data_IF_870043549961
#
_entry.id   IF_870043549961
#
_cell.length_a   1.000
_cell.length_b   1.000
_cell.length_c   1.000
_cell.angle_alpha   90.00
_cell.angle_beta   90.00
_cell.angle_gamma   90.00
#
_symmetry.space_group_name_H-M   'P 1'
#
loop_
_entity.id
_entity.type
_entity.pdbx_description
1 polymer ?
#
# COMPACT_ATOMS: atom_id res chain seq x y z
N UNK A 1 2.92 8.97 -27.46
CA UNK A 1 3.34 8.61 -26.08
C UNK A 1 4.10 9.37 -25.32
N UNK A 2 3.88 10.10 -24.48
CA UNK A 2 4.46 11.11 -23.89
C UNK A 2 5.48 10.25 -22.65
N UNK A 3 6.69 10.30 -22.76
CA UNK A 3 8.27 9.98 -22.27
C UNK A 3 8.08 10.54 -21.02
N UNK A 4 7.05 10.26 -20.08
CA UNK A 4 6.66 11.00 -18.70
C UNK A 4 7.68 10.34 -17.83
N UNK A 5 8.91 10.51 -17.68
CA UNK A 5 9.87 9.89 -16.38
C UNK A 5 8.88 9.74 -15.49
N UNK A 6 8.94 8.74 -14.17
CA UNK A 6 8.30 8.38 -13.00
C UNK A 6 9.01 9.66 -12.18
N UNK A 7 7.83 10.02 -11.44
CA UNK A 7 8.26 10.90 -9.96
C UNK A 7 9.35 10.68 -9.42
N UNK A 8 8.98 9.16 -8.74
CA UNK A 8 9.70 8.29 -8.31
C UNK A 8 9.99 6.91 -8.54
N UNK A 9 11.43 6.34 -8.34
CA UNK A 9 11.82 5.01 -8.74
C UNK A 9 12.48 4.38 -7.88
N UNK A 10 12.33 2.93 -7.57
CA UNK A 10 13.30 2.26 -7.42
C UNK A 10 13.81 1.17 -8.52
N UNK A 11 14.94 0.88 -8.86
CA UNK A 11 15.69 0.12 -9.46
C UNK A 11 16.92 -0.84 -9.10
N UNK A 12 16.00 -2.21 -9.03
CA UNK A 12 16.94 -3.26 -8.16
C UNK A 12 17.37 -2.99 -6.64
N UNK A 13 16.26 -2.27 -6.38
CA UNK A 13 16.86 -2.46 -4.88
C UNK A 13 16.84 -3.32 -4.07
N UNK A 14 17.89 -3.19 -3.12
CA UNK A 14 18.02 -4.63 -2.29
C UNK A 14 18.76 -3.68 -1.14
N UNK A 15 17.85 -4.49 0.42
CA UNK A 15 18.14 -3.66 1.33
C UNK A 15 18.50 -5.20 2.13
N UNK A 16 19.80 -5.13 2.97
CA UNK A 16 20.03 -5.61 4.05
C UNK A 16 20.06 -5.72 5.24
N UNK A 17 19.80 -6.06 6.29
CA UNK A 17 20.06 -5.25 7.59
C UNK A 17 20.90 -6.51 8.53
N UNK A 18 21.81 -5.36 9.48
CA UNK A 18 23.78 -5.64 9.93
C UNK A 18 23.23 -7.04 10.40
N UNK A 19 21.68 -7.38 10.93
CA UNK A 19 21.66 -8.84 11.47
C UNK A 19 21.25 -9.69 10.42
N UNK A 20 21.54 -9.52 9.38
CA UNK A 20 20.89 -10.64 8.12
C UNK A 20 19.69 -10.54 7.68
N UNK A 21 18.69 -9.88 8.23
CA UNK A 21 17.37 -9.55 7.73
C UNK A 21 17.16 -8.73 6.32
N UNK A 22 16.78 -9.24 5.45
CA UNK A 22 16.19 -9.35 4.27
C UNK A 22 15.18 -7.81 4.26
N UNK A 23 15.37 -6.59 4.38
CA UNK A 23 14.56 -5.83 4.15
C UNK A 23 13.58 -5.45 2.54
N UNK A 24 14.68 -5.64 1.71
CA UNK A 24 14.06 -5.28 0.34
C UNK A 24 14.99 -6.27 -0.54
N UNK A 25 14.48 -6.88 -1.83
CA UNK A 25 15.55 -7.89 -2.31
C UNK A 25 14.83 -7.35 -4.03
N UNK A 26 15.54 -6.61 -4.59
CA UNK A 26 15.67 -6.46 -5.92
C UNK A 26 14.39 -5.31 -6.26
N UNK A 27 13.90 -4.91 -5.34
CA UNK A 27 12.45 -4.14 -5.29
C UNK A 27 12.29 -3.07 -6.73
N UNK A 28 11.73 -2.96 -7.68
CA UNK A 28 11.71 -2.24 -8.76
C UNK A 28 9.89 -1.39 -8.91
N UNK A 29 9.74 -0.31 -8.69
CA UNK A 29 9.01 0.34 -8.47
C UNK A 29 9.07 1.75 -9.19
N UNK A 30 8.20 2.02 -9.93
CA UNK A 30 7.69 3.32 -10.84
C UNK A 30 6.40 4.26 -9.96
N UNK A 31 6.43 5.37 -9.83
CA UNK A 31 5.88 5.86 -8.92
C UNK A 31 4.88 7.45 -9.74
N UNK A 32 4.22 7.52 -10.61
CA UNK A 32 3.77 8.59 -11.48
C UNK A 32 3.48 9.91 -10.36
N UNK A 33 4.07 11.22 -10.83
CA UNK A 33 3.47 12.59 -10.50
C UNK A 33 1.85 12.31 -10.29
N UNK A 34 1.14 12.60 -9.57
CA UNK A 34 0.36 13.09 -8.98
C UNK A 34 -0.62 11.52 -8.86
N UNK A 35 0.05 10.40 -8.58
CA UNK A 35 -0.73 9.35 -8.16
C UNK A 35 -0.33 8.85 -6.63
N UNK A 36 -1.89 7.98 -6.17
CA UNK A 36 -1.28 7.73 -5.05
C UNK A 36 -1.34 6.31 -4.80
N UNK A 37 -0.14 5.96 -4.58
CA UNK A 37 -0.02 4.31 -4.19
C UNK A 37 -0.11 3.60 -2.90
N UNK A 38 -0.83 2.63 -2.71
CA UNK A 38 -0.71 1.64 -1.67
C UNK A 38 0.46 0.88 -0.96
N UNK A 39 1.35 0.76 -0.24
CA UNK A 39 2.19 -0.64 0.09
C UNK A 39 1.23 -1.38 1.10
N UNK A 40 0.91 -2.63 0.86
CA UNK A 40 0.66 -3.67 1.43
C UNK A 40 0.74 -5.11 1.92
N UNK A 41 0.63 -5.84 2.95
CA UNK A 41 1.46 -7.05 2.54
C UNK A 41 1.43 -7.32 4.31
N UNK A 42 1.60 -8.56 4.92
CA UNK A 42 1.71 -9.42 5.81
C UNK A 42 3.10 -8.23 6.67
N UNK A 43 2.89 -8.29 8.23
CA UNK A 43 4.22 -7.80 8.91
C UNK A 43 5.38 -8.62 8.91
N UNK A 44 6.27 -6.98 8.31
CA UNK A 44 7.64 -7.96 8.09
C UNK A 44 8.08 -8.23 6.66
N UNK A 45 6.93 -7.55 5.83
CA UNK A 45 6.81 -7.68 4.20
C UNK A 45 8.07 -6.89 3.97
N UNK A 46 8.30 -5.71 4.23
CA UNK A 46 9.24 -5.15 3.99
C UNK A 46 8.99 -3.55 3.41
N UNK A 47 7.19 -3.10 3.82
CA UNK A 47 6.52 -1.60 3.16
C UNK A 47 7.17 -0.66 4.33
N UNK A 48 7.19 -1.04 5.31
CA UNK A 48 8.09 0.34 5.88
C UNK A 48 9.57 0.77 5.71
N UNK A 49 10.59 -0.45 5.34
CA UNK A 49 11.87 -0.48 4.48
C UNK A 49 11.89 0.20 3.30
N UNK A 50 10.78 -0.05 2.18
CA UNK A 50 10.48 0.52 1.33
C UNK A 50 10.21 1.93 1.49
N UNK A 51 9.30 2.51 2.16
CA UNK A 51 8.94 3.98 2.33
C UNK A 51 10.18 4.75 3.10
N UNK A 52 10.88 3.83 4.28
CA UNK A 52 12.27 4.66 5.24
C UNK A 52 13.17 4.84 4.04
N UNK A 53 13.35 3.61 3.08
CA UNK A 53 14.67 4.04 1.36
C UNK A 53 14.12 5.10 0.91
N UNK A 54 12.92 5.00 -0.06
CA UNK A 54 12.43 6.40 -0.16
C UNK A 54 12.71 7.74 0.47
N UNK A 55 12.29 7.94 1.93
CA UNK A 55 12.11 9.29 2.52
C UNK A 55 13.76 9.46 3.26
N UNK A 56 14.66 7.98 2.85
CA UNK A 56 16.33 8.65 3.54
C UNK A 56 16.54 8.41 4.55
N UNK A 57 16.12 7.54 5.28
CA UNK A 57 16.28 6.64 6.91
C UNK A 57 16.99 5.97 6.42
N UNK A 58 17.03 4.97 5.80
CA UNK A 58 17.89 3.50 4.98
C UNK A 58 18.66 3.75 4.14
N UNK A 59 20.00 3.60 3.74
CA UNK A 59 20.46 3.55 2.65
C UNK A 59 20.32 1.77 2.14
N UNK A 60 20.15 2.18 0.68
CA UNK A 60 20.10 0.88 0.17
C UNK A 60 21.38 0.05 0.31
N UNK A 61 21.59 -1.34 0.22
CA UNK A 61 22.72 -2.43 -0.02
C UNK A 61 23.35 -2.30 -1.43
N UNK A 62 22.33 -2.66 -2.52
CA UNK A 62 22.14 -2.10 -4.07
C UNK A 62 20.82 -1.96 -4.25
N UNK A 63 21.60 -1.61 -5.63
CA UNK A 63 20.59 -0.62 -6.62
C UNK A 63 20.75 0.94 -6.46
N UNK A 64 19.11 1.80 -6.96
CA UNK A 64 18.98 3.07 -6.98
C UNK A 64 17.78 3.24 -6.94
N UNK A 65 17.66 4.63 -6.07
CA UNK A 65 16.40 5.10 -5.53
C UNK A 65 16.87 6.63 -6.71
N UNK A 66 15.54 7.01 -7.53
CA UNK A 66 15.52 8.18 -8.17
C UNK A 66 14.23 9.19 -7.52
N UNK A 67 14.51 10.57 -7.38
CA UNK A 67 13.13 11.40 -7.08
C UNK A 67 13.54 12.41 -8.02
N UNK A 68 11.97 13.01 -8.97
CA UNK A 68 11.96 13.69 -10.23
C UNK A 68 13.49 13.93 -10.87
N UNK A 69 13.71 12.62 -11.37
CA UNK A 69 14.94 12.50 -12.13
C UNK A 69 16.18 12.71 -12.13
N UNK A 70 16.36 12.62 -10.31
CA UNK A 70 17.85 12.79 -9.70
C UNK A 70 17.77 11.65 -9.06
N UNK A 71 18.54 10.63 -8.89
CA UNK A 71 19.29 9.73 -7.99
C UNK A 71 19.65 9.97 -6.85
N UNK A 72 18.60 9.43 -5.48
CA UNK A 72 19.03 10.32 -4.08
C UNK A 72 19.10 8.83 -3.26
N UNK A 73 19.49 8.05 -3.88
CA UNK A 73 20.46 6.95 -2.89
C UNK A 73 20.58 5.65 -3.82
N UNK A 74 22.05 5.17 -3.84
CA UNK A 74 22.93 3.98 -4.38
C UNK A 74 23.71 3.70 -3.21
N UNK A 75 25.05 2.86 -4.52
CA UNK A 75 26.17 2.86 -3.61
C UNK A 75 26.80 3.52 -3.25
N UNK A 76 26.88 4.65 -4.27
CA UNK A 76 27.60 5.83 -3.64
C UNK A 76 27.20 6.73 -3.41
N UNK A 77 25.71 7.31 -3.46
CA UNK A 77 24.92 8.59 -3.15
C UNK A 77 24.22 8.63 -2.14
N UNK A 78 24.06 9.30 -1.32
CA UNK A 78 22.59 9.40 -0.31
C UNK A 78 22.35 10.52 0.05
N UNK A 79 21.28 10.91 -0.31
CA UNK A 79 20.51 12.26 0.04
C UNK A 79 19.47 12.09 1.34
N UNK A 80 20.29 12.31 2.69
CA UNK A 80 19.32 13.08 3.16
C UNK A 80 18.23 13.05 3.45
N UNK A 81 16.63 13.12 4.28
CA UNK A 81 15.38 12.94 5.02
C UNK A 81 15.17 14.74 4.34
N UNK A 82 16.38 15.53 4.86
CA UNK A 82 15.81 17.10 4.88
C UNK A 82 15.73 17.46 3.50
N UNK A 83 16.62 16.58 2.69
CA UNK A 83 17.06 17.17 0.96
C UNK A 83 16.37 16.40 0.41
N UNK A 84 15.48 15.79 0.85
CA UNK A 84 14.06 15.26 -0.25
C UNK A 84 13.39 15.93 -0.67
N UNK A 85 13.05 16.96 0.27
CA UNK A 85 12.12 17.39 -0.28
C UNK A 85 10.52 16.57 -0.25
N UNK A 86 10.76 15.56 0.57
CA UNK A 86 9.03 14.91 1.02
C UNK A 86 8.48 15.40 2.26
N UNK A 87 6.96 15.15 2.30
CA UNK A 87 6.42 15.33 3.43
C UNK A 87 6.33 13.60 3.94
N UNK A 88 6.03 13.78 5.54
CA UNK A 88 6.03 12.21 6.16
C UNK A 88 5.25 12.48 7.35
N UNK A 89 4.18 11.71 7.62
CA UNK A 89 3.33 11.11 8.29
C UNK A 89 3.93 9.32 8.83
N UNK A 90 4.26 9.80 10.48
CA UNK A 90 4.72 8.65 10.88
C UNK A 90 3.30 8.18 11.79
N UNK A 91 2.87 6.72 11.89
CA UNK A 91 2.83 5.97 12.88
C UNK A 91 1.84 6.31 13.74
N UNK A 92 2.85 6.78 14.96
CA UNK A 92 2.65 7.57 16.21
C UNK A 92 2.52 9.08 15.67
N UNK A 93 1.56 10.30 15.58
CA UNK A 93 1.71 11.19 15.03
C UNK A 93 2.55 12.12 15.35
N UNK A 94 3.63 11.60 16.28
CA UNK A 94 4.60 11.93 16.71
C UNK A 94 5.03 14.09 16.74
N UNK A 95 3.80 14.56 17.69
CA UNK A 95 3.75 15.61 17.74
C UNK A 95 4.57 15.81 19.27
N UNK A 96 5.12 17.07 19.20
CA UNK A 96 5.47 17.69 20.07
C UNK A 96 4.85 18.01 21.29
N UNK A 97 4.79 17.79 22.48
CA UNK A 97 3.92 18.28 23.13
C UNK A 97 3.96 19.04 24.37
N UNK A 98 4.89 19.87 24.00
CA UNK A 98 5.84 21.09 24.53
C UNK A 98 5.69 22.18 23.84
N UNK A 99 5.25 21.79 22.62
CA UNK A 99 4.92 22.68 21.62
C UNK A 99 3.53 23.16 20.86
N UNK A 100 2.91 24.00 20.66
CA UNK A 100 1.37 24.73 20.32
C UNK A 100 1.19 23.70 18.94
N UNK A 101 -0.09 23.42 19.02
CA UNK A 101 -0.62 22.73 17.49
C UNK A 101 0.37 23.66 16.36
N UNK A 102 -0.17 24.85 16.49
CA UNK A 102 0.32 25.85 15.61
C UNK A 102 2.15 25.92 15.25
N UNK A 103 3.10 25.41 16.42
CA UNK A 103 4.17 25.79 16.58
C UNK A 103 4.92 24.03 15.99
N UNK A 104 4.09 23.09 16.14
CA UNK A 104 4.52 21.85 15.61
C UNK A 104 4.08 21.56 13.93
N UNK A 105 2.97 22.65 13.32
CA UNK A 105 2.88 22.74 11.76
C UNK A 105 3.93 23.66 11.53
N UNK A 106 4.29 24.51 12.19
CA UNK A 106 5.16 25.14 11.73
C UNK A 106 6.68 25.04 11.53
N UNK A 107 6.82 23.91 12.07
CA UNK A 107 8.72 23.35 12.34
C UNK A 107 9.24 23.52 11.54
N UNK A 108 8.81 22.61 10.41
CA UNK A 108 9.61 22.44 8.98
C UNK A 108 9.52 23.25 8.28
N UNK A 109 8.58 24.82 8.33
CA UNK A 109 9.11 26.37 7.93
C UNK A 109 10.20 26.74 8.26
N UNK A 110 10.11 26.71 9.74
CA UNK A 110 11.50 27.51 10.64
C UNK A 110 12.69 26.91 10.10
N UNK A 111 12.99 25.00 9.76
CA UNK A 111 14.02 24.66 9.18
C UNK A 111 14.38 25.21 7.66
N UNK A 112 13.52 25.34 7.22
CA UNK A 112 13.57 26.08 5.59
C UNK A 112 13.88 27.29 5.79
N UNK A 113 14.12 28.07 6.96
CA UNK A 113 14.16 29.78 7.67
C UNK A 113 13.47 30.37 6.89
N UNK A 114 11.93 29.94 6.41
CA UNK A 114 11.00 30.94 5.72
C UNK A 114 10.22 32.20 6.57
N UNK A 115 10.33 32.98 5.84
CA UNK A 115 10.27 34.44 6.96
C UNK A 115 8.59 34.32 7.36
N UNK A 116 8.64 34.79 8.61
CA UNK A 116 7.39 34.86 9.65
C UNK A 116 6.43 34.82 9.25
N UNK A 117 5.89 35.95 8.41
CA UNK A 117 4.45 36.57 7.78
C UNK A 117 4.06 35.10 6.76
N UNK A 118 4.80 34.56 6.17
CA UNK A 118 4.93 33.90 5.24
C UNK A 118 4.20 32.26 5.99
N UNK A 119 5.15 31.27 6.79
CA UNK A 119 5.05 31.00 8.07
C UNK A 119 3.29 30.73 8.81
N UNK A 120 2.93 32.03 9.09
CA UNK A 120 1.73 32.19 9.66
C UNK A 120 0.94 32.24 8.30
N UNK A 121 1.03 32.42 7.44
CA UNK A 121 -0.19 32.53 6.59
C UNK A 121 -0.31 30.51 5.89
N UNK A 122 0.92 30.18 5.82
CA UNK A 122 0.67 28.79 5.92
C UNK A 122 0.60 27.87 6.59
N UNK A 123 0.95 28.25 7.65
CA UNK A 123 0.31 27.35 9.19
C UNK A 123 -1.30 27.82 9.24
N UNK A 124 -1.87 28.84 9.18
CA UNK A 124 -3.20 28.76 9.17
C UNK A 124 -4.07 28.17 7.58
N UNK A 125 -3.30 28.01 6.65
CA UNK A 125 -4.06 27.21 5.46
C UNK A 125 -3.85 26.15 5.55
N UNK A 126 -2.72 25.61 6.09
CA UNK A 126 -2.45 23.75 6.54
C UNK A 126 -3.87 23.83 7.73
N UNK A 127 -4.09 24.48 8.95
CA UNK A 127 -4.48 23.86 9.45
C UNK A 127 -6.14 23.91 8.75
N UNK A 128 -6.49 24.80 8.21
CA UNK A 128 -7.57 25.32 7.40
C UNK A 128 -7.81 23.75 6.51
N UNK A 129 -7.13 23.69 6.04
CA UNK A 129 -7.26 22.79 4.90
C UNK A 129 -7.74 21.27 5.53
N UNK A 130 -7.08 21.09 6.87
CA UNK A 130 -7.38 19.75 7.45
C UNK A 130 -8.82 19.80 8.57
N UNK A 131 -9.51 21.03 8.50
CA UNK A 131 -10.39 21.35 8.91
C UNK A 131 -10.02 21.82 10.80
N UNK A 132 -8.87 22.15 11.28
CA UNK A 132 -8.87 22.54 12.56
C UNK A 132 -8.47 24.42 12.49
N UNK A 133 -9.06 24.91 11.43
CA UNK A 133 -9.23 26.42 11.58
C UNK A 133 -9.07 26.73 12.95
N UNK A 134 -8.70 27.69 13.72
CA UNK A 134 -8.58 28.06 14.82
C UNK A 134 -8.18 27.23 16.13
N UNK A 135 -6.92 26.33 15.81
CA UNK A 135 -6.47 25.41 16.70
C UNK A 135 -5.17 25.55 17.01
N UNK A 136 -4.28 26.93 16.26
CA UNK A 136 -2.94 27.05 16.03
C UNK A 136 -2.70 27.66 18.27
N UNK A 137 -3.49 27.54 18.83
CA UNK A 137 -3.23 27.79 20.52
C UNK A 137 -3.40 26.46 21.18
N UNK A 138 -3.60 25.99 20.05
CA UNK A 138 -4.33 24.11 21.42
C UNK A 138 -2.89 23.44 21.78
N UNK A 139 -2.93 22.85 22.96
CA UNK A 139 -1.68 22.24 23.46
C UNK A 139 -2.16 20.68 22.67
N UNK A 140 -0.98 20.03 21.93
CA UNK A 140 -1.33 18.32 21.14
C UNK A 140 -2.35 17.69 22.39
N UNK A 141 -2.13 17.58 23.82
CA UNK A 141 -2.63 16.93 24.94
C UNK A 141 -3.83 17.19 25.30
N UNK A 142 -4.74 18.36 24.44
CA UNK A 142 -5.98 18.45 24.63
C UNK A 142 -6.62 17.73 23.09
N UNK A 143 -5.80 17.44 21.93
CA UNK A 143 -6.82 16.91 20.98
C UNK A 143 -6.86 15.53 21.13
N UNK A 144 -8.51 15.12 20.22
CA UNK A 144 -8.55 13.65 19.70
C UNK A 144 -7.30 13.21 19.17
N UNK A 145 -7.59 11.40 19.10
CA UNK A 145 -6.58 10.79 18.39
C UNK A 145 -6.74 11.11 16.71
N UNK A 146 -7.77 11.93 16.07
CA UNK A 146 -8.09 12.09 14.69
C UNK A 146 -7.50 13.27 14.79
N UNK A 147 -7.85 14.25 15.71
CA UNK A 147 -7.48 15.92 15.31
C UNK A 147 -5.80 15.86 15.40
N UNK A 148 -5.22 14.90 16.10
CA UNK A 148 -3.49 14.45 16.20
C UNK A 148 -3.17 14.21 14.87
N UNK A 149 -4.12 13.47 14.48
CA UNK A 149 -4.02 12.86 12.86
C UNK A 149 -3.49 14.14 11.92
N UNK A 150 -4.56 14.71 12.08
CA UNK A 150 -5.30 15.59 10.95
C UNK A 150 -3.76 16.97 11.11
N UNK A 151 -3.71 17.15 12.61
CA UNK A 151 -2.11 18.33 12.84
C UNK A 151 -1.19 17.79 12.06
N UNK A 152 -0.56 15.67 12.58
CA UNK A 152 0.48 15.52 11.63
C UNK A 152 0.34 15.72 9.96
N UNK A 153 -0.85 15.46 9.66
CA UNK A 153 -1.21 16.18 8.35
C UNK A 153 -0.77 17.13 7.83
N UNK A 154 -1.03 18.23 8.44
CA UNK A 154 -0.84 19.86 8.41
C UNK A 154 0.23 19.93 8.00
N UNK A 155 0.80 19.42 9.13
CA UNK A 155 2.64 19.36 9.15
C UNK A 155 3.48 18.88 8.53
N UNK A 156 2.92 17.67 7.53
CA UNK A 156 3.10 17.35 6.64
C UNK A 156 3.53 18.14 5.37
N UNK A 157 2.43 18.42 5.11
CA UNK A 157 1.80 19.17 3.91
C UNK A 157 2.36 20.71 3.46
N UNK A 158 2.67 21.27 5.34
CA UNK A 158 2.37 22.71 5.11
C UNK A 158 3.96 23.46 4.37
N UNK A 159 5.23 22.52 4.32
CA UNK A 159 6.00 23.22 3.07
C UNK A 159 5.86 22.89 1.80
N UNK A 160 4.38 22.29 1.58
CA UNK A 160 4.14 22.16 0.31
C UNK A 160 5.25 21.06 -0.50
N UNK A 161 5.23 19.48 0.08
CA UNK A 161 6.25 18.77 -0.27
C UNK A 161 5.50 18.84 -1.98
N UNK A 162 6.57 17.82 -2.92
CA UNK A 162 6.51 16.95 -3.97
C UNK A 162 5.53 15.74 -3.88
N UNK A 163 5.92 15.21 -2.45
CA UNK A 163 5.67 14.08 -2.12
C UNK A 163 5.04 13.95 -0.92
N UNK A 164 4.12 13.09 -0.70
CA UNK A 164 3.22 12.92 0.79
C UNK A 164 3.32 11.55 0.77
N UNK A 165 4.30 10.71 2.42
CA UNK A 165 4.64 9.58 2.55
C UNK A 165 3.71 9.17 3.95
N UNK A 166 3.28 8.75 3.91
CA UNK A 166 1.76 7.74 4.80
C UNK A 166 2.42 6.42 5.50
N UNK A 167 2.88 6.46 6.85
CA UNK A 167 3.27 4.87 7.83
C UNK A 167 2.17 4.68 8.54
N UNK A 168 1.25 4.35 8.12
CA UNK A 168 0.16 3.47 8.77
C UNK A 168 -1.02 4.69 10.00
N UNK A 169 -0.63 5.80 8.48
CA UNK A 169 -1.12 6.69 9.22
C UNK A 169 -2.74 6.99 9.69
N UNK A 170 -3.77 5.70 9.38
CA UNK A 170 -5.03 5.93 9.61
C UNK A 170 -5.38 4.92 10.51
N UNK A 171 -4.16 4.12 10.58
CA UNK A 171 -4.35 2.76 11.66
C UNK A 171 -4.80 2.94 13.42
N UNK A 172 -4.52 3.85 13.99
CA UNK A 172 -4.92 4.09 15.33
C UNK A 172 -6.38 4.89 15.71
N UNK A 173 -7.04 5.29 14.18
CA UNK A 173 -8.39 6.09 14.72
C UNK A 173 -9.75 4.48 14.41
N UNK A 174 -10.59 4.85 15.52
CA UNK A 174 -11.99 3.79 15.15
C UNK A 174 -12.76 3.69 13.65
N UNK A 175 -12.95 2.90 13.60
CA UNK A 175 -13.52 2.81 11.69
C UNK A 175 -14.37 3.70 11.32
N UNK A 176 -15.38 4.59 12.09
CA UNK A 176 -16.33 5.51 11.53
C UNK A 176 -15.64 6.95 11.41
N UNK A 177 -14.27 7.21 12.40
CA UNK A 177 -13.56 8.27 11.88
C UNK A 177 -12.53 7.88 10.60
N UNK A 178 -11.79 6.62 10.68
CA UNK A 178 -11.12 6.18 9.80
C UNK A 178 -11.67 6.42 8.10
N UNK A 179 -13.00 6.21 8.34
CA UNK A 179 -13.53 6.47 6.77
C UNK A 179 -13.44 7.82 6.33
N UNK A 180 -14.39 8.43 7.72
CA UNK A 180 -14.41 10.14 6.95
C UNK A 180 -12.53 10.79 6.82
N UNK A 181 -11.79 10.20 7.63
CA UNK A 181 -10.34 10.91 7.18
C UNK A 181 -10.05 10.23 5.75
N UNK A 182 -10.46 8.72 5.53
CA UNK A 182 -9.60 8.10 4.00
C UNK A 182 -10.40 9.37 3.22
N UNK A 183 -11.89 9.16 3.12
CA UNK A 183 -12.28 10.59 2.40
C UNK A 183 -11.77 11.61 2.07
N UNK A 184 -11.51 12.31 3.13
CA UNK A 184 -10.81 13.85 3.36
C UNK A 184 -9.12 13.54 2.69
N UNK A 185 -8.78 12.71 2.72
CA UNK A 185 -7.44 12.29 2.55
C UNK A 185 -6.94 12.29 1.17
N UNK A 186 -7.97 11.85 0.89
CA UNK A 186 -7.97 11.38 -0.79
C UNK A 186 -8.42 12.80 -1.71
N UNK A 187 -9.37 13.67 -1.15
CA UNK A 187 -10.01 14.54 -1.73
C UNK A 187 -8.37 15.98 -1.97
N UNK A 188 -8.01 15.90 -0.43
CA UNK A 188 -6.77 16.89 -0.32
C UNK A 188 -5.63 16.41 -1.73
N UNK A 189 -5.32 15.14 -0.98
CA UNK A 189 -4.33 14.49 -2.41
C UNK A 189 -4.32 14.89 -3.94
N UNK A 190 -5.77 14.91 -4.44
CA UNK A 190 -5.94 15.26 -5.63
C UNK A 190 -6.29 16.46 -5.57
N UNK A 191 -6.88 17.26 -4.47
CA UNK A 191 -6.56 19.12 -4.78
C UNK A 191 -5.65 19.57 -4.80
N UNK A 192 -4.68 19.26 -4.04
CA UNK A 192 -3.01 19.47 -3.97
C UNK A 192 -2.16 18.81 -5.17
N UNK A 193 -2.58 18.03 -5.76
CA UNK A 193 -1.94 17.17 -7.21
C UNK A 193 -0.69 16.46 -6.54
N UNK A 194 -0.49 16.08 -4.62
CA UNK A 194 0.27 15.25 -4.69
C UNK A 194 0.34 14.03 -4.94
N UNK A 195 1.62 13.71 -5.03
CA UNK A 195 2.00 12.38 -5.32
C UNK A 195 2.08 11.53 -3.89
N UNK A 196 1.49 10.57 -3.61
CA UNK A 196 1.12 9.82 -2.25
C UNK A 196 1.93 8.51 -2.36
N UNK A 197 2.58 7.99 -1.50
CA UNK A 197 2.80 6.87 -0.78
C UNK A 197 2.41 6.20 0.24
N UNK A 198 1.67 5.28 0.68
CA UNK A 198 0.76 5.27 1.89
C UNK A 198 1.19 4.07 2.30
N UNK A 199 1.68 3.38 3.30
CA UNK A 199 2.14 2.41 3.88
C UNK A 199 0.65 1.48 4.92
N UNK A 200 -0.01 0.50 4.70
CA UNK A 200 -1.00 -0.01 5.36
C UNK A 200 -1.50 -1.41 5.27
N UNK A 201 -1.71 -1.96 6.32
CA UNK A 201 -2.27 -3.33 6.53
C UNK A 201 -3.67 -3.62 6.14
N UNK A 202 -4.36 -2.32 6.41
CA UNK A 202 -5.73 -2.15 6.00
C UNK A 202 -6.30 -2.56 3.97
N UNK A 203 -6.63 -3.73 3.70
CA UNK A 203 -7.25 -4.03 2.67
C UNK A 203 -8.10 -3.01 1.88
N UNK A 204 -8.78 -2.59 2.76
CA UNK A 204 -10.34 -1.53 2.34
C UNK A 204 -9.20 -0.37 2.47
N UNK A 205 -8.64 0.35 2.80
CA UNK A 205 -8.09 1.46 2.80
C UNK A 205 -7.13 1.42 1.46
N UNK A 206 -6.23 0.39 1.29
CA UNK A 206 -5.57 0.17 -0.06
C UNK A 206 -6.76 0.03 -1.24
N UNK A 207 -7.71 -0.54 -1.52
CA UNK A 207 -8.62 -0.69 -2.34
C UNK A 207 -9.44 0.77 -2.65
N UNK A 208 -9.55 1.66 -1.78
CA UNK A 208 -10.55 2.51 -1.73
C UNK A 208 -9.61 4.14 -1.75
N UNK A 209 -8.65 3.69 -1.84
CA UNK A 209 -7.32 4.92 -1.69
C UNK A 209 -6.98 5.20 -3.14
N UNK A 210 -6.12 3.99 -3.25
CA UNK A 210 -4.58 3.61 -4.34
C UNK A 210 -5.41 3.90 -5.80
N UNK A 211 -4.58 4.49 -6.70
CA UNK A 211 -4.73 4.22 -8.31
C UNK A 211 -4.00 3.18 -8.68
N UNK A 212 -2.65 2.66 -7.55
CA UNK A 212 -1.91 1.26 -7.84
C UNK A 212 -1.81 1.10 -6.57
N UNK A 213 -2.09 -0.08 -6.46
CA UNK A 213 -1.18 -0.74 -4.74
C UNK A 213 -0.25 -2.04 -5.74
N UNK A 214 0.76 -1.63 -4.35
CA UNK A 214 2.22 -2.45 -4.54
C UNK A 214 1.75 -3.42 -3.25
N UNK A 215 1.88 -5.01 -3.65
CA UNK A 215 1.74 -5.69 -2.16
C UNK A 215 3.35 -6.70 -2.40
N UNK A 216 3.82 -6.19 -1.17
CA UNK A 216 5.26 -6.94 -0.61
C UNK A 216 5.23 -7.90 0.34
N UNK A 217 5.61 -8.88 0.19
CA UNK A 217 6.19 -10.34 0.80
C UNK A 217 7.42 -10.72 0.80
N UNK A 218 7.88 -10.74 2.10
CA UNK A 218 9.01 -11.18 2.31
C UNK A 218 10.55 -10.55 2.01
N UNK A 219 10.18 -8.71 1.48
CA UNK A 219 10.88 -8.34 1.25
C UNK A 219 11.05 -8.47 -0.78
N UNK A 220 10.17 -8.73 -1.16
CA UNK A 220 9.62 -9.02 -3.15
C UNK A 220 8.40 -8.44 -3.13
N UNK A 221 8.23 -7.72 -4.02
CA UNK A 221 6.97 -7.07 -4.71
C UNK A 221 6.36 -8.37 -5.20
N UNK A 222 5.46 -8.56 -4.75
CA UNK A 222 4.29 -9.59 -5.28
C UNK A 222 3.77 -9.16 -7.09
N UNK A 223 3.10 -8.33 -6.60
CA UNK A 223 2.21 -7.66 -7.65
C UNK A 223 2.14 -6.58 -7.47
N UNK A 224 2.00 -5.71 -9.00
CA UNK A 224 1.53 -4.01 -9.10
C UNK A 224 0.65 -4.17 -9.96
N UNK A 225 -0.61 -3.39 -9.15
CA UNK A 225 -1.92 -3.60 -10.13
C UNK A 225 -2.78 -2.02 -9.83
N UNK A 226 -3.61 -2.01 -10.47
CA UNK A 226 -4.81 -1.56 -9.84
C UNK A 226 -5.14 -2.11 -8.86
N UNK A 227 -6.66 -1.88 -8.02
CA UNK A 227 -7.49 -2.66 -7.31
C UNK A 227 -8.06 -3.51 -7.85
N UNK A 228 -8.48 -3.66 -9.04
CA UNK A 228 -8.92 -4.12 -10.10
C UNK A 228 -8.44 -5.26 -10.48
N UNK A 229 -7.33 -5.68 -10.54
CA UNK A 229 -6.34 -6.45 -11.33
C UNK A 229 -6.23 -6.92 -9.91
N UNK A 230 -5.55 -6.70 -8.88
CA UNK A 230 -5.28 -7.08 -7.46
C UNK A 230 -6.53 -8.28 -6.77
N UNK A 231 -7.92 -7.70 -7.54
CA UNK A 231 -8.86 -8.20 -6.74
C UNK A 231 -8.99 -9.45 -7.77
N UNK A 232 -9.38 -9.06 -9.08
CA UNK A 232 -9.82 -10.24 -10.22
C UNK A 232 -8.91 -11.00 -10.49
N UNK A 233 -7.64 -10.63 -10.77
CA UNK A 233 -6.07 -11.31 -11.61
C UNK A 233 -5.19 -11.29 -10.28
N UNK A 234 -5.15 -12.05 -9.04
CA UNK A 234 -4.28 -12.52 -8.14
C UNK A 234 -3.26 -13.05 -8.99
N UNK A 235 -2.14 -12.40 -9.40
CA UNK A 235 -0.49 -13.04 -9.98
C UNK A 235 0.11 -14.40 -8.84
N UNK A 236 -0.51 -14.65 -7.61
CA UNK A 236 -0.13 -15.35 -6.74
C UNK A 236 -0.83 -15.85 -6.03
N UNK A 237 -1.15 -17.01 -5.42
CA UNK A 237 -2.07 -17.22 -4.09
C UNK A 237 -1.76 -16.74 -2.92
N UNK A 238 -0.56 -16.34 -2.76
CA UNK A 238 -0.56 -15.22 -1.51
C UNK A 238 -1.45 -13.64 -1.58
N UNK A 239 -1.25 -13.41 -3.02
CA UNK A 239 -1.94 -11.86 -3.61
C UNK A 239 -3.50 -12.14 -3.18
N UNK A 240 -3.88 -13.37 -3.70
CA UNK A 240 -5.53 -13.26 -4.04
C UNK A 240 -5.58 -13.88 -2.26
N UNK A 241 -5.01 -15.09 -1.36
CA UNK A 241 -5.26 -14.82 0.37
C UNK A 241 -5.57 -13.40 1.01
N UNK A 242 -4.57 -12.51 0.05
CA UNK A 242 -4.94 -11.33 0.91
C UNK A 242 -5.58 -10.25 1.10
N UNK A 243 -6.29 -10.29 0.06
CA UNK A 243 -7.29 -9.50 -0.52
C UNK A 243 -8.42 -9.97 -0.46
N UNK A 244 -8.60 -11.63 -0.40
CA UNK A 244 -10.17 -11.68 -1.09
C UNK A 244 -10.36 -12.91 -0.03
N UNK A 245 -9.60 -13.47 0.80
CA UNK A 245 -10.19 -14.33 1.75
C UNK A 245 -10.16 -15.97 0.92
N UNK A 246 -9.32 -15.37 -0.09
CA UNK A 246 -9.57 -16.73 -0.83
C UNK A 246 -9.41 -18.25 -0.32
N UNK A 247 -10.08 -18.99 -1.03
CA UNK A 247 -9.52 -20.62 -0.67
C UNK A 247 -8.23 -21.29 -1.23
N UNK A 248 -7.61 -21.47 -0.21
CA UNK A 248 -6.47 -22.44 -1.56
C UNK A 248 -6.58 -23.72 -0.76
N UNK A 249 -6.32 -24.81 -2.33
CA UNK A 249 -6.43 -26.09 -2.27
C UNK A 249 -4.99 -26.60 -3.27
N UNK A 250 -4.31 -26.68 -2.44
CA UNK A 250 -3.32 -27.64 -2.86
C UNK A 250 -3.26 -28.78 -3.77
N UNK A 251 -2.76 -29.11 -4.95
CA UNK A 251 -2.98 -30.31 -5.21
C UNK A 251 -2.30 -30.37 -6.80
N UNK A 252 -2.72 -31.33 -7.43
CA UNK A 252 -1.87 -32.07 -8.76
C UNK A 252 -2.63 -31.78 -10.28
N UNK A 253 -2.05 -31.10 -10.97
CA UNK A 253 -2.71 -31.14 -12.51
C UNK A 253 -2.25 -32.21 -13.30
N UNK A 254 -2.81 -33.25 -13.94
CA UNK A 254 -2.78 -34.20 -14.77
C UNK A 254 -3.70 -34.62 -15.71
N UNK A 255 -3.30 -34.87 -16.69
CA UNK A 255 -4.26 -34.79 -17.86
C UNK A 255 -5.67 -34.69 -17.82
N UNK A 256 -5.44 -32.69 -17.90
CA UNK A 256 -6.30 -31.56 -17.96
C UNK A 256 -7.46 -31.80 -16.65
N UNK A 257 -6.76 -32.39 -15.43
CA UNK A 257 -7.65 -32.74 -14.55
C UNK A 257 -7.22 -32.38 -13.21
N UNK A 258 -7.36 -31.07 -11.89
CA UNK A 258 -6.99 -30.84 -11.15
C UNK A 258 -7.42 -31.29 -10.02
N UNK A 259 -6.34 -32.36 -9.28
CA UNK A 259 -6.67 -33.03 -8.26
C UNK A 259 -6.48 -32.09 -6.50
N UNK A 260 -7.17 -31.71 -5.92
CA UNK A 260 -7.02 -31.55 -4.54
C UNK A 260 -6.97 -32.23 -3.74
N UNK A 261 -5.79 -32.45 -2.67
CA UNK A 261 -4.80 -32.89 -1.40
C UNK A 261 -6.30 -33.27 -0.52
N UNK A 262 -7.00 -32.49 0.16
CA UNK A 262 -7.74 -32.37 1.03
C UNK A 262 -8.72 -30.98 0.89
N UNK A 263 -9.59 -30.93 0.86
CA UNK A 263 -10.60 -32.50 0.82
C UNK A 263 -10.47 -32.97 -0.57
N UNK A 264 -10.51 -34.29 -0.58
CA UNK A 264 -10.29 -34.93 -2.13
C UNK A 264 -11.55 -34.02 -3.17
N UNK A 265 -11.13 -33.29 -4.40
CA UNK A 265 -11.91 -33.32 -5.21
C UNK A 265 -11.38 -32.94 -6.38
N UNK A 266 -12.29 -32.83 -7.48
CA UNK A 266 -10.99 -33.12 -9.14
C UNK A 266 -12.15 -31.72 -10.16
N UNK A 267 -11.35 -31.22 -10.55
CA UNK A 267 -12.15 -30.28 -11.43
C UNK A 267 -11.16 -29.96 -12.74
N UNK A 268 -12.17 -30.48 -13.78
CA UNK A 268 -11.47 -30.32 -15.27
C UNK A 268 -10.62 -28.94 -15.67
N UNK A 269 -9.92 -28.91 -15.46
CA UNK A 269 -8.38 -27.69 -15.81
C UNK A 269 -9.42 -26.50 -16.92
N UNK A 270 -10.60 -27.05 -17.69
CA UNK A 270 -11.07 -25.83 -19.17
C UNK A 270 -12.09 -25.35 -18.00
N UNK A 271 -12.52 -25.20 -16.97
CA UNK A 271 -12.98 -24.10 -15.67
C UNK A 271 -12.27 -23.50 -14.97
N UNK A 272 -10.92 -23.49 -15.07
CA UNK A 272 -10.14 -23.42 -14.60
C UNK A 272 -9.82 -21.90 -15.74
N UNK A 273 -9.34 -20.36 -14.44
CA UNK A 273 -9.05 -18.99 -15.48
C UNK A 273 -7.16 -19.28 -15.27
N UNK A 274 -6.36 -19.31 -16.37
CA UNK A 274 -4.80 -19.82 -16.06
C UNK A 274 -4.46 -18.59 -17.22
N UNK A 275 -3.13 -18.03 -17.40
CA UNK A 275 -3.14 -17.12 -18.32
C UNK A 275 -2.26 -17.72 -19.25
N UNK A 276 -1.38 -19.02 -19.18
CA UNK A 276 -0.55 -19.55 -20.40
C UNK A 276 -1.49 -20.91 -20.27
N UNK A 277 -1.89 -21.72 -20.03
CA UNK A 277 -2.55 -23.15 -20.20
C UNK A 277 -1.96 -23.80 -18.52
N UNK A 278 -2.55 -24.60 -18.29
CA UNK A 278 -1.84 -25.17 -17.03
C UNK A 278 -1.14 -26.01 -17.69
N UNK A 279 -0.19 -26.10 -16.40
CA UNK A 279 1.24 -26.96 -16.37
C UNK A 279 1.04 -28.91 -15.52
N UNK A 280 1.49 -29.60 -16.12
CA UNK A 280 1.37 -30.61 -15.92
C UNK A 280 2.20 -30.71 -14.50
N UNK A 281 1.77 -31.04 -13.21
CA UNK A 281 2.01 -31.33 -12.06
C UNK A 281 1.60 -30.22 -10.49
N UNK A 282 2.48 -30.47 -9.65
CA UNK A 282 1.66 -29.87 -8.63
C UNK A 282 1.42 -28.37 -8.77
N UNK A 283 0.42 -27.32 -8.20
CA UNK A 283 -0.29 -26.13 -7.90
C UNK A 283 -1.00 -26.31 -7.24
N UNK A 284 -1.12 -24.84 -6.84
CA UNK A 284 -2.81 -24.33 -5.92
C UNK A 284 -3.91 -23.94 -6.99
N UNK A 285 -4.75 -24.70 -6.40
CA UNK A 285 -6.37 -24.16 -7.24
C UNK A 285 -6.59 -22.56 -5.89
N UNK A 286 -6.93 -21.33 -6.44
CA UNK A 286 -7.24 -20.11 -5.74
C UNK A 286 -8.68 -20.22 -6.06
N UNK A 287 -9.79 -20.34 -4.61
CA UNK A 287 -10.98 -20.38 -5.19
C UNK A 287 -11.85 -18.64 -4.61
N UNK A 288 -11.98 -17.88 -5.47
CA UNK A 288 -12.79 -16.41 -4.89
C UNK A 288 -13.88 -16.68 -4.18
N UNK A 289 -14.01 -15.98 -3.09
CA UNK A 289 -15.92 -16.06 -2.52
C UNK A 289 -16.42 -15.61 -3.60
N UNK A 290 -16.51 -14.83 -4.71
CA UNK A 290 -17.79 -14.98 -5.50
C UNK A 290 -17.80 -15.86 -6.94
N UNK A 291 -16.44 -16.60 -6.94
CA UNK A 291 -16.80 -18.43 -7.91
C UNK A 291 -17.32 -18.83 -7.17
N UNK A 292 -17.95 -19.12 -6.21
CA UNK A 292 -18.61 -20.22 -5.47
C UNK A 292 -20.04 -19.66 -5.64
N UNK A 293 -20.92 -20.41 -5.73
CA UNK A 293 -22.64 -20.27 -5.85
C UNK A 293 -23.01 -21.85 -4.82
N UNK A 294 -23.63 -21.29 -4.45
CA UNK A 294 -24.21 -22.91 -3.75
C UNK A 294 -25.38 -23.17 -4.45
N UNK A 295 -25.30 -24.14 -5.23
CA UNK A 295 -27.20 -24.78 -5.84
C UNK A 295 -27.39 -25.77 -5.19
N UNK A 296 -28.85 -26.07 -5.12
CA UNK A 296 -29.58 -27.18 -4.84
C UNK A 296 -29.15 -28.23 -5.20
N UNK A 297 -29.17 -29.20 -5.05
CA UNK A 297 -28.42 -30.90 -5.37
C UNK A 297 -29.25 -31.16 -6.68
N UNK A 298 -30.32 -30.62 -6.70
CA UNK A 298 -31.50 -30.94 -7.84
C UNK A 298 -31.08 -30.04 -9.22
N UNK A 299 -30.30 -29.08 -8.98
CA UNK A 299 -30.34 -28.26 -10.32
C UNK A 299 -29.01 -28.63 -10.59
N UNK A 300 -28.17 -28.49 -9.86
CA UNK A 300 -26.40 -29.59 -10.12
C UNK A 300 -26.56 -30.57 -11.07
N UNK A 301 -27.57 -31.60 -10.87
CA UNK A 301 -28.03 -32.61 -11.98
C UNK A 301 -28.05 -32.35 -13.40
N UNK A 302 -29.34 -30.99 -13.24
CA UNK A 302 -29.97 -30.88 -14.78
C UNK A 302 -28.62 -30.17 -15.62
N UNK A 303 -27.79 -29.36 -15.13
CA UNK A 303 -26.78 -28.66 -15.70
C UNK A 303 -25.07 -28.91 -16.19
N UNK A 304 -24.77 -30.29 -14.93
CA UNK A 304 -23.72 -30.91 -15.59
C UNK A 304 -24.03 -32.10 -16.78
N UNK A 305 -23.91 -31.95 -17.36
CA UNK A 305 -23.53 -33.59 -18.51
C UNK A 305 -22.06 -33.85 -17.91
N UNK A 306 -21.75 -34.26 -16.81
CA UNK A 306 -20.46 -34.77 -16.44
C UNK A 306 -21.23 -36.11 -16.16
N UNK A 307 -20.31 -37.06 -16.73
CA UNK A 307 -20.07 -38.47 -17.13
C UNK A 307 -20.19 -39.20 -15.35
N UNK A 308 -21.34 -40.27 -15.63
CA UNK A 308 -21.52 -40.72 -14.08
C UNK A 308 -20.67 -41.14 -13.10
N UNK A 309 -19.40 -41.06 -13.36
CA UNK A 309 -18.10 -41.33 -12.34
C UNK A 309 -18.18 -40.57 -10.56
N UNK A 310 -18.90 -39.46 -10.51
CA UNK A 310 -18.55 -39.36 -9.42
C UNK A 310 -19.29 -39.40 -8.21
N UNK A 311 -18.14 -40.68 -7.32
CA UNK A 311 -18.63 -41.40 -5.91
C UNK A 311 -18.82 -39.92 -5.50
N UNK A 312 -20.29 -39.82 -4.86
CA UNK A 312 -21.33 -38.76 -3.91
C UNK A 312 -20.97 -39.36 -2.57
N UNK A 313 -19.88 -40.17 -1.92
CA UNK A 313 -19.94 -40.66 -0.57
C UNK A 313 -19.04 -40.28 0.36
N UNK A 314 -18.30 -39.21 -0.34
CA UNK A 314 -17.52 -38.03 0.42
C UNK A 314 -17.43 -36.10 0.23
N UNK A 315 -18.78 -35.92 0.65
CA UNK A 315 -19.21 -34.52 1.22
C UNK A 315 -20.01 -34.56 2.30
#
# INVERSE_FOLDING_TARGET
>A
MSNSHPYASFQDVSLEYPNGTIGLSKANLSINEGEFIALVGPSGSGKTTLLNTLAGFVHPTTGSVSINGQVVADESIFVPPEHRHLGMVFQQHALWPHMSVGRNVEYPLKQTKTPQDERRRRVNWALKLVGLEGFADRNPSELSGGQSQRVAIARAIVAQPSMLLLDEALSALDEPLRESLRLELRHMTIDLGLTTLHVTHDRGEAIALADRIVMLDHGHIRQIGTPDDLLNRPADPIVASFFDDATLFEGQCDNGIFRTHKPSFHIPTRLLQTEDGMPEGPGTLVVLPDAMTLVEDSIWRENTAVSPDMDTSSL
#
